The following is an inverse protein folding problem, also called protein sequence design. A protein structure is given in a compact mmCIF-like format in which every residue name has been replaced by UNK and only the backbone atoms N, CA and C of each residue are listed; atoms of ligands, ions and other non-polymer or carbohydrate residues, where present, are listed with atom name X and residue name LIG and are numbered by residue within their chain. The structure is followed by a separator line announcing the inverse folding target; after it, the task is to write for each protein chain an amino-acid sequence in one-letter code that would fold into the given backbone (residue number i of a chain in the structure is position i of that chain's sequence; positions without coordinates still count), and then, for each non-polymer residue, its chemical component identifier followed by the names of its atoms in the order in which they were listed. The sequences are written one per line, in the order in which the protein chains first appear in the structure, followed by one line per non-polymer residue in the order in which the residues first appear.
data_IF_514138295566
#
_entry.id   IF_514138295566
#
_cell.length_a   1.000
_cell.length_b   1.000
_cell.length_c   1.000
_cell.angle_alpha   90.00
_cell.angle_beta   90.00
_cell.angle_gamma   90.00
#
_symmetry.space_group_name_H-M   'P 1'
#
loop_
_entity.id
_entity.type
_entity.pdbx_description
1 polymer ?
#
# COMPACT_ATOMS: atom_id res chain seq x y z
N UNK A 1 -21.69 21.68 -9.56
CA UNK A 1 -21.52 20.93 -10.85
C UNK A 1 -20.12 20.41 -11.17
N UNK A 2 -19.57 19.56 -10.76
CA UNK A 2 -18.56 19.18 -11.39
C UNK A 2 -18.41 18.53 -12.71
N UNK A 3 -19.07 19.03 -13.56
CA UNK A 3 -19.01 18.64 -15.19
C UNK A 3 -17.67 18.22 -15.40
N UNK A 4 -17.10 16.88 -15.26
CA UNK A 4 -15.82 16.00 -15.77
C UNK A 4 -15.85 16.07 -17.37
N UNK A 5 -15.71 17.41 -18.07
CA UNK A 5 -16.11 17.33 -19.18
C UNK A 5 -14.56 17.19 -20.22
N UNK A 6 -14.31 16.43 -21.42
CA UNK A 6 -13.50 15.83 -22.26
C UNK A 6 -12.61 16.37 -22.92
N UNK A 7 -12.49 17.70 -22.43
CA UNK A 7 -11.58 18.39 -23.57
C UNK A 7 -10.73 18.62 -23.41
N UNK A 8 -9.60 19.04 -22.41
CA UNK A 8 -7.99 18.91 -21.94
C UNK A 8 -8.35 18.61 -20.42
N UNK A 9 -8.22 16.49 -20.01
CA UNK A 9 -8.11 16.72 -18.67
C UNK A 9 -6.52 17.21 -18.33
N UNK A 10 -6.34 18.26 -17.42
CA UNK A 10 -5.07 18.20 -16.82
C UNK A 10 -4.77 18.10 -15.24
N UNK A 11 -3.80 17.25 -15.06
CA UNK A 11 -2.76 17.18 -13.84
C UNK A 11 -3.33 17.67 -12.67
N UNK A 12 -3.82 18.69 -12.30
CA UNK A 12 -4.32 19.48 -11.12
C UNK A 12 -5.80 18.95 -11.26
N UNK A 13 -6.67 18.90 -12.42
CA UNK A 13 -7.82 18.41 -12.61
C UNK A 13 -8.22 17.31 -11.76
N UNK A 14 -7.24 16.00 -12.21
CA UNK A 14 -7.46 15.12 -11.41
C UNK A 14 -7.14 15.37 -9.60
N UNK A 15 -6.17 15.71 -9.47
CA UNK A 15 -5.62 16.00 -7.99
C UNK A 15 -7.27 17.13 -7.08
N UNK A 16 -7.86 17.76 -7.60
CA UNK A 16 -8.60 18.62 -7.11
C UNK A 16 -9.82 17.90 -6.94
N UNK A 17 -10.34 16.77 -8.14
CA UNK A 17 -11.08 16.07 -8.16
C UNK A 17 -11.01 14.91 -6.95
N UNK A 18 -9.80 14.40 -6.59
CA UNK A 18 -9.62 13.59 -5.57
C UNK A 18 -9.72 13.65 -4.12
N UNK A 19 -9.12 15.32 -3.94
CA UNK A 19 -9.43 16.26 -2.51
C UNK A 19 -10.80 16.44 -2.20
N UNK A 20 -11.63 16.49 -3.83
CA UNK A 20 -12.99 16.70 -3.03
C UNK A 20 -13.62 15.60 -2.41
N UNK A 21 -13.55 14.26 -3.22
CA UNK A 21 -14.07 13.00 -3.04
C UNK A 21 -13.45 12.48 -1.70
N UNK A 22 -11.90 12.81 -1.51
CA UNK A 22 -11.58 12.57 -0.05
C UNK A 22 -12.34 13.33 1.30
N UNK A 23 -12.61 14.23 0.84
CA UNK A 23 -13.62 15.76 1.63
C UNK A 23 -15.14 15.13 2.15
N UNK A 24 -15.50 14.44 0.79
CA UNK A 24 -16.87 13.79 0.97
C UNK A 24 -16.35 12.31 1.78
N UNK A 25 -15.81 11.58 1.67
CA UNK A 25 -15.61 10.87 2.21
C UNK A 25 -15.36 10.40 3.46
N UNK A 26 -14.56 11.66 4.11
CA UNK A 26 -14.19 12.06 5.33
C UNK A 26 -15.56 12.65 6.21
N UNK A 27 -16.56 13.47 5.57
CA UNK A 27 -17.75 13.98 6.06
C UNK A 27 -18.63 12.98 6.43
N UNK A 28 -18.92 12.03 5.37
CA UNK A 28 -20.05 10.58 5.19
C UNK A 28 -19.53 10.03 6.79
N UNK A 29 -17.51 9.34 7.06
CA UNK A 29 -17.39 9.12 8.03
C UNK A 29 -18.07 9.96 9.30
N UNK A 30 -17.83 10.96 9.63
CA UNK A 30 -18.00 11.84 10.43
C UNK A 30 -19.49 12.09 10.61
N UNK A 31 -20.42 12.27 10.35
CA UNK A 31 -21.83 11.70 10.05
C UNK A 31 -22.29 10.18 10.74
N UNK A 32 -21.77 8.97 9.72
CA UNK A 32 -21.63 7.86 10.56
C UNK A 32 -21.14 7.76 12.00
N UNK A 33 -20.34 7.85 12.12
CA UNK A 33 -19.92 8.19 13.83
C UNK A 33 -20.89 8.67 14.57
N UNK A 34 -20.65 9.99 14.88
CA UNK A 34 -22.27 10.79 15.16
C UNK A 34 -23.59 9.91 15.18
N UNK A 35 -24.16 9.57 14.30
CA UNK A 35 -25.49 8.64 14.11
C UNK A 35 -25.17 7.27 14.59
N UNK A 36 -24.09 6.49 14.79
CA UNK A 36 -24.31 5.38 15.44
C UNK A 36 -24.39 4.54 13.87
N UNK A 37 -24.83 4.70 12.64
CA UNK A 37 -25.42 3.71 11.30
C UNK A 37 -24.70 3.01 10.60
N UNK A 38 -24.60 1.90 10.00
CA UNK A 38 -23.64 1.18 9.66
C UNK A 38 -23.89 0.52 8.48
N UNK A 39 -25.52 0.63 8.06
CA UNK A 39 -26.30 -0.21 6.99
C UNK A 39 -25.24 0.35 5.92
N UNK A 40 -25.19 -0.10 5.20
CA UNK A 40 -24.91 0.07 3.05
C UNK A 40 -23.31 0.86 3.25
N UNK A 41 -22.35 0.74 4.54
CA UNK A 41 -21.22 1.21 4.23
C UNK A 41 -20.63 0.93 2.88
N UNK A 42 -20.29 -0.41 2.45
CA UNK A 42 -19.99 -0.57 1.15
C UNK A 42 -20.13 -0.17 -0.19
N UNK A 43 -21.54 -0.11 -0.32
CA UNK A 43 -22.44 0.72 -1.52
C UNK A 43 -21.80 1.93 -1.42
N UNK A 44 -21.78 2.93 -0.37
CA UNK A 44 -21.49 4.37 -0.59
C UNK A 44 -20.47 4.35 -0.25
N UNK A 45 -19.12 4.50 0.89
CA UNK A 45 -17.85 4.82 1.12
C UNK A 45 -17.10 4.01 0.21
N UNK A 46 -17.57 2.43 -0.33
CA UNK A 46 -16.91 1.36 -0.34
C UNK A 46 -16.85 1.73 -2.64
N UNK A 47 -17.83 2.57 -2.95
CA UNK A 47 -17.91 3.01 -4.30
C UNK A 47 -17.06 3.65 -4.45
N UNK A 48 -16.89 4.58 -3.18
CA UNK A 48 -16.02 5.92 -3.24
C UNK A 48 -15.07 5.50 -3.12
N UNK A 49 -14.28 4.97 -1.95
CA UNK A 49 -13.09 4.69 -2.33
C UNK A 49 -12.30 4.09 -3.59
N UNK A 50 -13.07 3.25 -4.03
CA UNK A 50 -13.10 2.26 -5.45
C UNK A 50 -12.93 3.87 -6.40
N UNK A 51 -13.52 4.59 -6.42
CA UNK A 51 -13.37 5.51 -7.16
C UNK A 51 -12.55 6.72 -7.52
N UNK A 52 -11.94 6.91 -5.96
CA UNK A 52 -10.82 8.13 -5.91
C UNK A 52 -9.46 6.82 -6.12
N UNK A 53 -9.33 5.60 -5.77
CA UNK A 53 -8.06 4.87 -6.09
C UNK A 53 -7.95 4.63 -7.64
N UNK A 54 -9.27 4.68 -8.50
CA UNK A 54 -9.20 4.41 -10.62
C UNK A 54 -9.18 6.24 -10.84
N UNK A 55 -9.46 6.76 -10.19
CA UNK A 55 -9.40 8.21 -11.06
C UNK A 55 -7.31 8.39 -10.48
N UNK A 56 -6.86 8.23 -9.13
CA UNK A 56 -5.82 8.57 -9.09
C UNK A 56 -4.64 7.89 -10.07
N UNK A 57 -5.10 6.51 -10.12
CA UNK A 57 -4.25 4.96 -10.80
C UNK A 57 -4.22 5.56 -12.03
N UNK A 58 -5.43 6.62 -12.52
CA UNK A 58 -5.79 6.98 -14.46
C UNK A 58 -4.65 8.44 -14.21
N UNK A 59 -4.85 9.02 -13.21
CA UNK A 59 -3.83 10.27 -13.01
C UNK A 59 -2.77 9.64 -13.31
N UNK A 60 -1.86 8.65 -12.87
CA UNK A 60 -0.22 8.30 -12.96
C UNK A 60 0.17 7.83 -14.13
N UNK A 61 -1.05 6.08 -14.78
CA UNK A 61 -0.81 6.13 -15.83
C UNK A 61 -0.90 6.95 -17.18
N UNK A 62 -1.60 7.82 -16.72
CA UNK A 62 -1.65 8.86 -18.19
C UNK A 62 -0.71 9.56 -18.33
N UNK A 63 -0.30 10.64 -17.21
CA UNK A 63 0.72 11.51 -17.19
C UNK A 63 2.14 11.11 -16.46
N UNK A 64 2.42 9.49 -16.46
CA UNK A 64 3.73 9.03 -16.38
C UNK A 64 3.93 9.85 -15.17
N UNK A 65 3.28 10.04 -14.22
CA UNK A 65 3.62 11.19 -13.11
C UNK A 65 4.80 11.04 -12.31
N UNK A 66 4.94 12.53 -11.74
CA UNK A 66 6.21 12.30 -10.75
C UNK A 66 5.73 11.82 -9.84
N UNK A 67 6.88 10.55 -8.54
CA UNK A 67 7.05 9.98 -7.64
C UNK A 67 5.61 10.08 -6.80
N UNK A 68 5.84 11.63 -6.52
CA UNK A 68 4.90 12.12 -5.56
C UNK A 68 3.73 11.80 -5.41
N UNK A 69 2.85 11.63 -7.08
CA UNK A 69 1.70 11.09 -7.33
C UNK A 69 1.43 9.78 -7.15
N UNK A 70 1.97 9.14 -7.43
CA UNK A 70 2.68 7.26 -7.05
C UNK A 70 2.54 7.20 -5.45
N UNK A 71 3.08 7.78 -4.73
CA UNK A 71 3.30 7.95 -3.14
C UNK A 71 1.86 8.04 -2.87
N UNK A 72 1.01 9.28 -2.84
CA UNK A 72 0.02 9.68 -2.79
C UNK A 72 -1.24 8.24 -3.10
N UNK A 73 -1.00 7.67 -4.26
CA UNK A 73 -1.78 6.52 -4.28
C UNK A 73 -1.62 5.61 -3.37
N UNK A 74 -0.12 5.53 -3.22
CA UNK A 74 0.19 4.21 -2.24
C UNK A 74 -0.32 4.54 -0.74
N UNK A 75 -0.08 5.87 -0.41
CA UNK A 75 -0.66 6.72 0.93
C UNK A 75 -2.07 6.41 1.11
N UNK A 76 -2.78 6.92 0.10
CA UNK A 76 -4.56 6.66 0.12
C UNK A 76 -4.66 4.98 0.37
N UNK A 77 -4.28 4.18 -0.20
CA UNK A 77 -4.29 2.45 -0.86
C UNK A 77 -4.46 2.27 0.40
N UNK A 78 -3.03 1.98 1.24
CA UNK A 78 -2.78 1.74 2.85
C UNK A 78 -3.68 2.34 3.68
N UNK A 79 -3.82 3.51 3.59
CA UNK A 79 -5.16 4.12 4.68
C UNK A 79 -6.37 3.51 5.01
N UNK A 80 -6.85 3.35 3.24
CA UNK A 80 -8.00 2.52 2.81
C UNK A 80 -7.98 0.94 2.80
N UNK A 81 -6.87 0.77 3.30
CA UNK A 81 -6.52 -0.98 3.80
C UNK A 81 -6.72 -2.11 2.39
N UNK A 82 -6.27 -1.33 1.28
CA UNK A 82 -7.12 -1.76 -0.47
C UNK A 82 -5.45 -2.45 -0.81
N UNK A 83 -5.04 -3.29 0.12
CA UNK A 83 -3.80 -4.22 0.41
C UNK A 83 -3.60 -4.97 -1.13
N UNK A 84 -4.31 -5.73 -2.06
CA UNK A 84 -4.19 -6.26 -3.44
C UNK A 84 -4.01 -5.03 -4.05
N UNK A 85 -4.63 -3.68 -4.17
CA UNK A 85 -4.01 -2.41 -4.81
C UNK A 85 -3.07 -1.94 -4.52
N UNK A 86 -2.76 -2.04 -3.10
CA UNK A 86 -1.36 -1.15 -3.08
C UNK A 86 0.08 -1.45 -3.57
N UNK A 87 -0.35 -3.65 -3.38
CA UNK A 87 1.02 -4.27 -4.29
C UNK A 87 0.99 -3.82 -5.72
N UNK A 88 -0.21 -4.11 -6.44
CA UNK A 88 -0.01 -3.88 -7.42
C UNK A 88 0.45 -2.65 -8.13
N UNK A 89 -0.37 -1.23 -7.12
CA UNK A 89 0.21 0.06 -7.24
C UNK A 89 1.71 0.35 -7.44
N UNK A 90 2.74 -0.77 -6.84
CA UNK A 90 4.10 -0.40 -5.90
C UNK A 90 4.85 -1.62 -7.21
N UNK A 91 3.73 -2.92 -7.86
CA UNK A 91 4.71 -2.98 -8.95
C UNK A 91 4.54 -2.70 -10.12
N UNK A 92 3.84 -1.34 -10.26
CA UNK A 92 3.64 -0.69 -11.28
C UNK A 92 4.82 0.46 -11.50
N UNK A 93 4.84 1.33 -10.01
CA UNK A 93 5.19 2.26 -9.60
C UNK A 93 6.99 2.34 -9.85
N UNK A 94 7.18 0.65 -9.37
CA UNK A 94 8.84 0.34 -9.50
C UNK A 94 9.56 -0.17 -10.96
N UNK A 95 8.47 -0.42 -11.97
CA UNK A 95 8.52 -1.05 -13.39
C UNK A 95 8.52 0.90 -13.93
N UNK A 96 8.22 1.84 -13.49
CA UNK A 96 8.49 2.84 -14.25
C UNK A 96 9.37 3.59 -13.49
N UNK A 97 10.12 3.49 -12.41
CA UNK A 97 11.11 3.92 -11.55
C UNK A 97 11.65 2.97 -11.14
N UNK A 98 13.23 1.81 -11.70
CA UNK A 98 13.72 1.20 -11.47
C UNK A 98 14.70 1.65 -10.47
N UNK A 99 15.29 2.45 -11.01
CA UNK A 99 16.87 3.08 -10.07
C UNK A 99 16.01 3.87 -8.74
N UNK A 100 15.13 3.67 -8.41
CA UNK A 100 14.27 4.46 -7.16
C UNK A 100 14.54 3.12 -6.13
N UNK A 101 15.33 2.95 -5.62
CA UNK A 101 15.76 1.97 -4.35
C UNK A 101 14.74 2.19 -2.83
N UNK A 102 14.52 3.45 -2.75
CA UNK A 102 13.59 3.79 -1.49
C UNK A 102 11.90 3.29 -1.56
N UNK A 103 11.44 3.88 -2.98
CA UNK A 103 10.28 2.99 -3.06
C UNK A 103 10.51 1.54 -3.41
N UNK A 104 11.69 1.03 -3.51
CA UNK A 104 11.95 -0.42 -3.57
C UNK A 104 11.76 -1.04 -2.50
N UNK A 105 12.77 -0.69 -1.53
CA UNK A 105 12.32 -0.72 -0.18
C UNK A 105 11.36 -0.75 0.22
N UNK A 106 10.60 0.43 0.22
CA UNK A 106 8.86 0.40 1.01
C UNK A 106 8.36 -0.54 0.01
N UNK A 107 8.05 -1.23 -0.99
CA UNK A 107 7.15 -2.19 -1.47
C UNK A 107 7.59 -3.67 -1.04
N UNK A 108 9.00 -3.77 -0.98
CA UNK A 108 9.56 -5.13 -0.17
C UNK A 108 8.92 -5.42 1.58
N UNK A 109 9.34 -4.19 2.26
CA UNK A 109 8.49 -3.78 3.72
C UNK A 109 7.25 -3.90 3.49
N UNK A 110 6.34 -3.35 2.85
CA UNK A 110 5.00 -3.78 2.61
C UNK A 110 4.67 -5.10 2.33
N UNK A 111 5.04 -5.74 1.38
CA UNK A 111 4.70 -7.00 1.00
C UNK A 111 5.03 -8.25 2.37
N UNK A 112 6.26 -7.86 3.36
CA UNK A 112 6.42 -8.39 4.72
C UNK A 112 5.68 -7.79 5.53
N UNK A 113 5.09 -6.20 6.03
CA UNK A 113 4.98 -6.29 7.15
C UNK A 113 3.51 -6.41 7.16
N UNK A 114 2.66 -6.22 5.60
CA UNK A 114 1.18 -6.44 5.85
C UNK A 114 0.58 -7.63 5.42
N UNK A 115 1.03 -8.22 4.22
CA UNK A 115 0.70 -9.58 4.17
C UNK A 115 1.43 -10.36 4.39
N UNK A 116 2.59 -10.49 5.07
CA UNK A 116 3.06 -11.82 5.24
C UNK A 116 3.96 -12.38 4.46
N UNK A 117 4.11 -11.94 3.11
CA UNK A 117 5.03 -12.90 2.00
C UNK A 117 6.10 -11.88 1.89
N UNK A 118 6.91 -12.79 2.48
CA UNK A 118 8.65 -13.18 2.80
C UNK A 118 9.15 -13.40 0.82
N UNK A 119 8.54 -14.21 0.37
CA UNK A 119 9.05 -14.60 -1.09
C UNK A 119 9.01 -13.78 -1.64
N UNK A 120 7.70 -13.04 -1.94
CA UNK A 120 7.59 -11.54 -2.43
C UNK A 120 8.94 -10.08 -2.58
N UNK A 121 8.68 -10.26 -0.90
CA UNK A 121 9.91 -9.08 -0.52
C UNK A 121 11.43 -9.64 -0.62
N UNK A 122 11.68 -10.54 -0.90
CA UNK A 122 13.19 -11.15 -0.87
C UNK A 122 13.08 -10.92 -2.80
N UNK A 123 12.12 -11.75 -3.49
CA UNK A 123 11.95 -11.22 -4.66
C UNK A 123 12.26 -9.79 -5.12
N UNK A 124 11.95 -9.39 -4.90
CA UNK A 124 11.70 -7.22 -5.10
C UNK A 124 13.02 -6.65 -4.65
N UNK A 125 13.67 -7.19 -3.37
CA UNK A 125 14.96 -6.70 -2.86
C UNK A 125 16.37 -7.35 -3.96
N UNK A 126 16.12 -8.95 -4.75
CA UNK A 126 17.06 -9.50 -5.04
C UNK A 126 17.05 -8.93 -6.69
N UNK A 127 15.71 -8.73 -7.06
CA UNK A 127 15.83 -8.11 -8.68
C UNK A 127 16.48 -6.65 -8.26
N UNK A 128 16.04 -5.69 -6.79
CA UNK A 128 17.00 -4.47 -7.01
C UNK A 128 18.80 -4.58 -6.93
N UNK A 129 19.16 -5.50 -6.56
CA UNK A 129 20.90 -5.92 -6.37
C UNK A 129 21.23 -6.60 -7.57
N UNK A 130 20.48 -7.18 -8.14
CA UNK A 130 20.81 -7.45 -9.74
C UNK A 130 20.80 -6.04 -10.31
N UNK A 131 20.29 -5.17 -9.91
CA UNK A 131 20.23 -3.68 -11.28
C UNK A 131 21.47 -2.59 -10.71
N UNK A 132 21.23 -2.55 -9.32
CA UNK A 132 22.76 -2.30 -9.24
C UNK A 132 23.12 -3.00 -7.76
N UNK A 133 23.85 -3.92 -7.93
CA UNK A 133 24.95 -4.76 -7.12
C UNK A 133 26.20 -3.87 -6.31
N UNK A 134 26.57 -2.44 -6.26
CA UNK A 134 27.43 -1.59 -5.81
C UNK A 134 27.13 -0.80 -5.03
N UNK A 135 25.66 -0.35 -4.80
CA UNK A 135 24.75 0.05 -3.36
C UNK A 135 24.86 -0.57 -2.58
N UNK A 136 25.58 0.00 -1.68
CA UNK A 136 25.74 -0.75 -0.04
C UNK A 136 24.06 -0.73 0.20
N UNK A 137 23.25 0.50 0.72
CA UNK A 137 22.69 0.61 0.98
C UNK A 137 21.36 -0.53 0.70
N UNK A 138 21.01 -0.70 -1.03
CA UNK A 138 20.23 -2.42 -1.11
C UNK A 138 20.38 -3.48 0.21
N UNK A 139 21.80 -3.93 -0.02
CA UNK A 139 22.11 -5.11 0.77
C UNK A 139 22.13 -4.68 2.14
N UNK A 140 22.27 -3.65 2.62
CA UNK A 140 22.05 -3.51 4.05
C UNK A 140 20.52 -3.87 4.42
N UNK A 141 19.40 -2.96 3.52
CA UNK A 141 18.31 -3.36 3.44
C UNK A 141 17.55 -4.51 3.80
N UNK A 142 18.42 -5.23 2.78
CA UNK A 142 18.18 -6.43 2.28
C UNK A 142 18.10 -7.22 3.75
N UNK A 143 19.48 -7.65 4.52
CA UNK A 143 19.83 -8.12 5.07
C UNK A 143 18.71 -7.49 6.75
N UNK A 144 18.84 -6.23 7.09
CA UNK A 144 17.99 -6.03 7.89
C UNK A 144 16.61 -6.71 7.50
N UNK A 145 16.21 -7.04 6.26
CA UNK A 145 14.77 -7.31 6.21
C UNK A 145 14.84 -8.93 6.64
N UNK A 146 16.04 -9.62 6.02
CA UNK A 146 16.27 -11.06 6.59
C UNK A 146 16.33 -11.35 8.15
N UNK A 147 16.78 -10.32 8.69
CA UNK A 147 16.75 -9.92 10.37
C UNK A 147 15.70 -9.88 11.23
N UNK A 148 14.92 -8.92 10.36
CA UNK A 148 13.67 -8.92 10.94
C UNK A 148 12.35 -10.19 10.51
N UNK A 149 13.01 -10.96 9.66
CA UNK A 149 11.83 -12.34 9.40
C UNK A 149 12.35 -13.27 10.39
N UNK A 150 13.88 -13.13 10.57
CA UNK A 150 14.25 -14.50 11.86
C UNK A 150 13.75 -14.45 12.78
N UNK A 151 13.68 -12.77 13.29
CA UNK A 151 13.20 -12.03 14.57
C UNK A 151 11.63 -12.91 14.91
N UNK A 152 11.28 -12.61 13.76
CA UNK A 152 9.94 -12.62 13.77
C UNK A 152 9.03 -14.33 13.78
N UNK A 153 10.08 -15.11 13.38
CA UNK A 153 10.15 -16.88 13.40
C UNK A 153 10.77 -17.27 14.74
N UNK A 154 11.19 -16.79 15.36
CA UNK A 154 11.80 -17.22 16.83
C UNK A 154 11.04 -16.90 17.44
N UNK A 155 9.95 -15.68 17.98
CA UNK A 155 9.15 -15.11 18.25
C UNK A 155 7.71 -15.98 18.20
N UNK A 156 7.25 -16.48 17.04
CA UNK A 156 6.18 -17.51 16.88
C UNK A 156 6.07 -18.98 17.55
N UNK A 157 7.96 -19.25 16.95
CA UNK A 157 7.80 -20.77 17.60
C UNK A 157 7.73 -20.53 19.15
N UNK A 158 8.15 -19.61 19.69
CA UNK A 158 8.43 -19.86 21.51
C UNK A 158 7.06 -19.44 21.54
N UNK A 159 6.42 -18.74 20.75
CA UNK A 159 4.61 -18.83 21.07
C UNK A 159 3.94 -19.70 21.40
N UNK A 160 4.26 -20.57 20.00
CA UNK A 160 3.40 -21.77 19.75
C UNK A 160 4.08 -22.93 20.91
N UNK A 161 5.04 -22.97 20.80
CA UNK A 161 5.50 -23.70 22.28
C UNK A 161 5.15 -23.58 23.61
N UNK A 162 4.43 -21.96 24.09
CA UNK A 162 4.22 -21.86 24.98
C UNK A 162 2.57 -22.05 25.19
N UNK A 163 2.18 -22.28 23.72
CA UNK A 163 0.78 -22.35 23.91
C UNK A 163 0.78 -23.94 24.18
N UNK A 164 1.55 -24.87 23.98
CA UNK A 164 1.81 -26.27 23.82
C UNK A 164 1.62 -26.79 24.63
N UNK A 165 2.69 -26.12 25.75
CA UNK A 165 2.93 -26.36 27.12
C UNK A 165 1.84 -26.10 28.37
N UNK A 166 0.93 -25.24 27.67
CA UNK A 166 0.01 -24.72 28.13
C UNK A 166 -1.01 -25.83 28.05
N UNK A 167 -1.69 -25.77 27.00
CA UNK A 167 -2.75 -27.02 26.50
C UNK A 167 -2.10 -28.38 27.41
N UNK A 168 -1.24 -28.94 27.06
CA UNK A 168 -0.63 -29.89 27.85
C UNK A 168 -0.44 -30.01 29.48
N UNK A 169 -0.65 -28.97 30.05
CA UNK A 169 -0.84 -28.87 31.77
C UNK A 169 -2.31 -29.00 31.88
N UNK A 170 -3.36 -28.90 30.80
CA UNK A 170 -4.63 -28.82 31.04
C UNK A 170 -5.48 -30.50 31.12
N UNK A 171 -4.49 -31.22 30.45
CA UNK A 171 -4.85 -32.46 30.72
C UNK A 171 -4.18 -33.31 31.93
#
# INVERSE_FOLDING_TARGET
MYTISFKRRDLFSYKRYSSYLESILKLIRMRRKRIKYRLRENEIEGKIKIKIANLLRQCCERFQSPLEIWLDLIEFLKSEKMYIRCSKAYFRAMQIFPRNFSLRFQAARFEYSVEHRIECARCIMQEGIRLDPTESTLWINFVQLELDYVKWLVYDDFLKIILFLCESKLL
#
